data_IF_858883266507
#
_entry.id   IF_858883266507
#
_cell.length_a   1.000
_cell.length_b   1.000
_cell.length_c   1.000
_cell.angle_alpha   90.00
_cell.angle_beta   90.00
_cell.angle_gamma   90.00
#
_symmetry.space_group_name_H-M   'P 1'
#
loop_
_entity.id
_entity.type
_entity.pdbx_description
1 polymer ?
#
# COMPACT_ATOMS: atom_id res chain seq x y z
N UNK A 1 -17.74 37.86 2.02
CA UNK A 1 -18.41 37.80 0.86
C UNK A 1 -17.14 38.56 -0.66
N UNK A 2 -17.03 37.72 -0.75
CA UNK A 2 -16.22 38.12 -2.33
C UNK A 2 -16.73 37.09 -3.49
N UNK A 3 -17.63 37.59 -4.39
CA UNK A 3 -17.79 37.68 -5.58
C UNK A 3 -16.41 37.62 -6.98
N UNK A 4 -16.12 36.65 -7.55
CA UNK A 4 -15.81 37.22 -8.58
C UNK A 4 -16.08 35.80 -9.49
N UNK A 5 -16.72 36.12 -10.60
CA UNK A 5 -17.03 35.13 -11.77
C UNK A 5 -15.85 35.39 -12.75
N UNK A 6 -15.90 33.94 -13.37
CA UNK A 6 -15.04 33.58 -14.67
C UNK A 6 -16.06 33.44 -15.77
N UNK A 7 -16.23 33.91 -16.68
CA UNK A 7 -16.68 33.27 -18.17
C UNK A 7 -15.50 32.27 -18.57
N UNK A 8 -15.87 31.85 -19.50
CA UNK A 8 -16.71 31.16 -20.29
C UNK A 8 -16.03 30.02 -21.27
N UNK A 9 -16.25 29.10 -21.66
CA UNK A 9 -16.36 28.16 -22.77
C UNK A 9 -15.02 27.66 -23.29
N UNK A 10 -14.71 25.97 -23.22
CA UNK A 10 -13.90 25.52 -24.00
C UNK A 10 -14.80 23.98 -24.73
N UNK A 11 -15.37 24.02 -26.02
CA UNK A 11 -15.92 22.61 -26.40
C UNK A 11 -14.63 22.17 -26.95
N UNK A 12 -14.72 21.08 -26.38
CA UNK A 12 -13.70 20.08 -27.59
C UNK A 12 -14.73 18.46 -27.68
N UNK A 13 -14.21 18.58 -29.00
CA UNK A 13 -15.14 17.64 -29.34
C UNK A 13 -13.93 16.80 -30.07
N UNK A 14 -15.29 15.45 -29.81
CA UNK A 14 -14.83 14.08 -29.88
C UNK A 14 -14.01 13.84 -31.32
N UNK A 15 -13.16 12.51 -31.22
CA UNK A 15 -13.19 11.75 -32.00
C UNK A 15 -12.65 10.49 -31.74
N UNK A 16 -13.33 9.35 -32.06
CA UNK A 16 -13.01 8.51 -32.32
C UNK A 16 -12.51 7.66 -33.50
N UNK A 17 -11.19 7.36 -32.90
CA UNK A 17 -11.04 6.38 -34.12
C UNK A 17 -10.76 4.70 -33.70
N UNK A 18 -11.26 3.79 -34.68
CA UNK A 18 -11.21 2.28 -34.19
C UNK A 18 -10.28 2.45 -35.53
N UNK A 19 -8.92 1.30 -35.31
CA UNK A 19 -8.39 0.79 -36.11
C UNK A 19 -8.10 -0.73 -35.70
N UNK A 20 -9.12 -1.51 -36.47
CA UNK A 20 -8.92 -2.73 -36.72
C UNK A 20 -7.66 -3.37 -37.85
N UNK A 21 -8.07 -5.18 -37.45
CA UNK A 21 -6.54 -5.98 -37.76
C UNK A 21 -5.47 -5.86 -37.32
N UNK A 22 -4.75 -6.99 -37.33
CA UNK A 22 -5.24 -8.86 -37.32
C UNK A 22 -4.05 -9.75 -37.46
N UNK A 23 -3.52 -10.60 -37.31
CA UNK A 23 -2.77 -11.25 -37.34
C UNK A 23 -2.80 -12.80 -36.58
N UNK A 24 -3.37 -13.89 -36.88
CA UNK A 24 -2.99 -15.10 -36.31
C UNK A 24 -1.94 -15.77 -36.52
N UNK A 25 -1.07 -16.21 -35.93
CA UNK A 25 -0.20 -17.35 -36.18
C UNK A 25 -0.51 -18.81 -34.96
N UNK A 26 -0.76 -19.37 -34.71
CA UNK A 26 -0.78 -20.63 -33.79
C UNK A 26 0.42 -21.08 -33.98
N UNK A 27 1.25 -21.15 -32.90
CA UNK A 27 2.30 -21.86 -32.44
C UNK A 27 2.98 -22.76 -31.41
N UNK A 28 1.94 -23.49 -31.19
CA UNK A 28 2.60 -24.94 -30.31
C UNK A 28 3.60 -25.12 -29.38
N UNK A 29 2.95 -24.77 -28.14
CA UNK A 29 4.04 -25.58 -27.23
C UNK A 29 4.55 -26.99 -27.29
N UNK A 30 5.67 -26.93 -27.44
CA UNK A 30 6.74 -28.33 -27.17
C UNK A 30 7.10 -28.14 -25.70
N UNK A 31 6.88 -28.88 -24.59
CA UNK A 31 8.15 -28.82 -23.84
C UNK A 31 8.96 -29.69 -24.14
N UNK A 32 10.04 -28.97 -22.96
CA UNK A 32 11.28 -29.74 -22.57
C UNK A 32 11.59 -29.36 -21.39
N UNK A 33 11.22 -30.14 -20.30
CA UNK A 33 11.39 -30.42 -19.24
C UNK A 33 12.82 -30.78 -18.96
N UNK A 34 13.29 -29.75 -18.00
CA UNK A 34 14.38 -30.50 -16.63
C UNK A 34 13.88 -29.59 -15.50
N UNK A 35 13.60 -30.99 -14.65
CA UNK A 35 13.29 -30.80 -13.10
C UNK A 35 14.43 -30.80 -12.38
N UNK A 36 14.65 -29.89 -11.44
CA UNK A 36 15.52 -29.81 -10.04
C UNK A 36 14.97 -29.24 -9.54
N UNK A 37 14.48 -30.26 -8.60
CA UNK A 37 14.27 -30.02 -7.07
C UNK A 37 14.60 -29.48 -6.03
N UNK A 38 13.81 -29.01 -5.01
CA UNK A 38 14.44 -28.30 -3.59
C UNK A 38 15.24 -27.49 -3.51
N UNK A 39 15.25 -26.07 -3.33
CA UNK A 39 14.59 -25.94 -2.05
C UNK A 39 13.49 -25.51 -1.09
N UNK A 40 12.75 -26.38 -0.64
CA UNK A 40 11.56 -26.28 0.21
C UNK A 40 12.56 -25.52 1.61
N UNK A 41 13.05 -24.58 1.03
CA UNK A 41 12.84 -23.78 2.60
C UNK A 41 11.27 -24.01 2.74
N UNK A 42 11.02 -24.69 4.04
CA UNK A 42 10.27 -24.42 4.48
C UNK A 42 10.12 -22.87 5.60
N UNK A 43 9.74 -22.18 4.41
CA UNK A 43 9.24 -20.89 5.46
C UNK A 43 8.10 -21.19 6.17
N UNK A 44 8.55 -20.98 7.82
CA UNK A 44 7.59 -20.33 8.83
C UNK A 44 6.41 -20.18 8.41
N UNK A 45 5.60 -20.54 7.75
CA UNK A 45 4.42 -19.87 7.69
C UNK A 45 3.71 -19.01 8.36
N UNK A 46 4.86 -17.94 8.15
CA UNK A 46 3.94 -16.82 9.65
C UNK A 46 2.71 -16.64 9.06
N UNK A 47 1.74 -17.11 9.63
CA UNK A 47 0.18 -16.55 9.31
C UNK A 47 0.32 -15.34 8.37
N UNK A 48 -0.60 -14.82 7.23
CA UNK A 48 -0.78 -13.71 7.35
C UNK A 48 -1.70 -13.18 7.87
N UNK A 49 -0.94 -11.89 8.36
CA UNK A 49 -2.01 -11.38 9.46
C UNK A 49 -2.20 -9.96 8.43
N UNK A 50 -3.83 -9.47 9.04
CA UNK A 50 -4.63 -8.22 8.01
C UNK A 50 -4.90 -7.22 9.23
N UNK A 51 -5.60 -6.38 8.91
CA UNK A 51 -6.16 -5.18 9.73
C UNK A 51 -6.40 -4.12 8.44
N UNK A 52 -7.83 -3.38 9.22
CA UNK A 52 -8.40 -2.42 8.17
C UNK A 52 -7.69 -1.09 9.15
N UNK A 53 -7.61 0.29 8.36
CA UNK A 53 -6.96 1.21 9.10
C UNK A 53 -8.24 1.90 9.39
N UNK A 54 -8.49 2.33 10.76
CA UNK A 54 -8.99 3.71 11.11
C UNK A 54 -8.21 4.59 11.12
N UNK A 55 -8.61 6.44 10.71
CA UNK A 55 -8.61 7.37 10.91
C UNK A 55 -7.80 7.64 12.23
N UNK A 56 -7.06 8.41 13.01
CA UNK A 56 -6.78 8.61 14.37
C UNK A 56 -6.47 10.58 14.18
N UNK A 57 -6.33 11.18 15.36
CA UNK A 57 -5.95 12.34 15.72
C UNK A 57 -6.68 13.30 14.75
N UNK A 58 -7.73 13.07 14.27
CA UNK A 58 -9.05 14.00 13.29
C UNK A 58 -8.65 13.28 11.46
N UNK A 59 -7.42 12.48 11.44
CA UNK A 59 -7.03 12.43 9.59
C UNK A 59 -7.84 11.08 9.04
N UNK A 60 -7.68 11.18 8.14
CA UNK A 60 -8.96 10.40 7.59
C UNK A 60 -8.00 9.17 6.80
N UNK A 61 -8.03 7.96 7.14
CA UNK A 61 -6.49 6.73 6.98
C UNK A 61 -8.06 5.92 6.53
N UNK A 62 -7.94 5.10 5.13
CA UNK A 62 -9.26 4.35 5.00
C UNK A 62 -7.80 3.11 4.01
N UNK A 63 -8.42 1.64 3.93
CA UNK A 63 -8.31 0.40 3.25
C UNK A 63 -7.58 -0.68 4.43
N UNK A 64 -7.15 -1.54 3.80
CA UNK A 64 -6.41 -2.17 4.53
C UNK A 64 -4.38 -2.86 4.56
N UNK A 65 -4.19 -3.26 5.80
CA UNK A 65 -3.28 -3.31 5.78
C UNK A 65 -2.92 -5.39 5.77
N UNK A 66 -2.18 -6.01 4.87
CA UNK A 66 -1.70 -7.32 5.16
C UNK A 66 0.10 -7.17 5.64
N UNK A 67 0.19 -8.14 6.30
CA UNK A 67 1.35 -8.72 6.32
C UNK A 67 1.93 -9.69 6.15
N UNK A 68 2.76 -10.28 5.04
CA UNK A 68 2.92 -11.60 4.82
C UNK A 68 4.58 -12.01 5.10
N UNK A 69 5.27 -12.88 5.10
CA UNK A 69 6.65 -13.26 4.67
C UNK A 69 7.08 -12.37 3.93
N UNK A 70 6.72 -12.06 2.53
CA UNK A 70 7.47 -10.93 1.84
C UNK A 70 7.71 -9.29 2.51
N UNK A 71 6.45 -8.92 2.92
CA UNK A 71 6.31 -7.77 3.21
C UNK A 71 4.91 -7.23 3.76
N UNK A 72 4.81 -5.44 3.87
CA UNK A 72 3.77 -5.04 4.46
C UNK A 72 2.68 -5.01 2.96
N UNK A 73 1.60 -4.88 2.66
CA UNK A 73 1.28 -4.51 1.63
C UNK A 73 -0.39 -3.57 2.06
N UNK A 74 -0.56 -2.52 1.47
CA UNK A 74 -1.16 -1.67 1.63
C UNK A 74 -2.58 -1.87 0.01
N UNK A 75 -3.78 -2.27 0.44
CA UNK A 75 -4.69 -2.17 -0.13
C UNK A 75 -5.83 -1.20 -0.17
N UNK A 76 -6.39 -0.95 -1.48
CA UNK A 76 -7.27 0.14 -1.21
C UNK A 76 -6.89 1.80 -0.56
N UNK A 77 -5.60 1.97 -0.38
CA UNK A 77 -5.28 2.41 0.66
C UNK A 77 -5.44 4.35 0.52
N UNK A 78 -5.91 4.98 1.05
CA UNK A 78 -6.28 6.68 0.99
C UNK A 78 -5.87 7.15 2.31
N UNK A 79 -5.07 8.49 2.11
CA UNK A 79 -5.43 9.12 3.34
C UNK A 79 -5.01 10.82 3.15
N UNK A 80 -5.64 11.41 4.34
CA UNK A 80 -5.15 12.41 4.13
C UNK A 80 -3.83 12.52 3.73
N UNK A 81 -3.86 13.93 3.43
CA UNK A 81 -1.76 14.47 2.33
C UNK A 81 -1.21 14.97 3.63
N UNK A 82 0.10 14.29 3.65
CA UNK A 82 1.11 14.92 5.13
C UNK A 82 2.23 15.00 4.19
N UNK A 83 3.00 16.32 4.32
CA UNK A 83 4.63 16.62 3.71
C UNK A 83 5.40 15.36 3.91
N UNK A 84 5.00 14.22 4.92
CA UNK A 84 6.15 12.77 5.28
C UNK A 84 5.50 11.62 5.80
N UNK A 85 4.69 11.15 4.94
CA UNK A 85 3.77 9.79 5.66
C UNK A 85 4.70 8.64 5.59
N UNK A 86 4.77 8.29 6.39
CA UNK A 86 5.76 6.85 6.35
C UNK A 86 4.79 5.53 7.14
N UNK A 87 5.20 4.49 6.59
CA UNK A 87 4.51 3.05 7.86
C UNK A 87 5.26 2.61 8.71
N UNK A 88 5.01 2.31 9.58
CA UNK A 88 5.50 1.41 10.87
C UNK A 88 5.02 0.19 11.07
N UNK A 89 5.62 -0.60 11.45
CA UNK A 89 5.27 -1.70 11.96
C UNK A 89 5.57 -1.49 13.65
N UNK A 90 4.47 -1.62 14.61
CA UNK A 90 4.60 -0.82 16.07
C UNK A 90 3.23 -1.83 17.18
N UNK A 91 3.87 -1.85 18.43
CA UNK A 91 3.07 -2.06 19.87
C UNK A 91 2.46 -1.34 20.39
N UNK A 92 1.49 -0.17 19.34
CA UNK A 92 0.38 0.66 19.87
C UNK A 92 0.17 1.47 18.85
N UNK A 93 -0.60 2.87 18.96
CA UNK A 93 -0.80 3.73 17.55
C UNK A 93 -0.47 4.99 18.32
N UNK A 94 0.29 5.77 19.44
CA UNK A 94 0.76 6.89 20.16
C UNK A 94 2.09 6.60 19.47
N UNK A 95 2.78 8.15 19.79
CA UNK A 95 4.10 8.26 19.59
C UNK A 95 5.22 7.74 19.90
N UNK A 96 5.02 7.36 21.13
CA UNK A 96 6.21 6.62 21.89
C UNK A 96 6.38 4.53 21.00
N UNK A 97 5.03 4.42 20.91
CA UNK A 97 4.90 3.27 20.04
C UNK A 97 5.59 3.19 18.73
N UNK A 98 5.47 4.46 18.03
CA UNK A 98 6.01 4.72 16.70
C UNK A 98 7.05 4.70 16.67
N UNK A 99 8.05 5.77 17.72
CA UNK A 99 9.39 5.88 18.12
C UNK A 99 9.87 4.35 18.25
N UNK A 100 9.29 3.55 19.30
CA UNK A 100 9.72 2.19 19.68
C UNK A 100 9.72 0.89 18.30
N UNK A 101 8.88 1.73 17.09
CA UNK A 101 8.32 0.93 16.01
C UNK A 101 9.43 0.82 15.38
N UNK A 102 9.08 0.37 14.11
CA UNK A 102 10.20 0.09 13.12
C UNK A 102 9.21 0.08 11.87
N UNK A 103 9.79 1.47 10.82
CA UNK A 103 9.84 2.42 10.00
C UNK A 103 9.86 1.22 8.95
N UNK A 104 9.27 0.94 7.60
CA UNK A 104 9.72 0.22 6.58
C UNK A 104 9.75 1.30 5.15
N UNK A 105 8.97 2.35 5.62
CA UNK A 105 9.45 3.60 4.45
C UNK A 105 8.01 4.50 4.00
N UNK A 106 8.17 5.21 3.35
CA UNK A 106 7.63 6.17 2.60
C UNK A 106 6.12 5.97 1.80
N UNK A 107 5.01 6.52 2.40
CA UNK A 107 4.00 6.57 2.06
C UNK A 107 3.65 7.27 1.05
N UNK A 108 2.76 7.06 -0.32
CA UNK A 108 1.89 8.34 -1.19
C UNK A 108 0.65 7.82 -0.63
N UNK A 109 -0.47 8.90 -0.39
CA UNK A 109 -1.69 9.20 0.50
C UNK A 109 -1.91 8.86 -0.28
N UNK A 110 -1.80 8.87 -2.06
CA UNK A 110 -3.13 9.13 -3.20
C UNK A 110 -2.99 7.62 -3.62
N UNK A 111 -1.53 6.47 -3.60
CA UNK A 111 -1.69 5.34 -4.60
C UNK A 111 -2.56 3.92 -3.27
N UNK A 112 -3.62 3.26 -3.94
CA UNK A 112 -4.27 2.77 -3.25
C UNK A 112 -3.72 1.36 -3.25
N UNK A 113 -2.45 0.95 -3.52
CA UNK A 113 -1.89 -0.56 -3.51
C UNK A 113 -0.40 0.07 -3.35
N UNK A 114 0.45 -0.04 -2.24
CA UNK A 114 1.71 -0.39 -2.63
C UNK A 114 2.16 -1.32 -1.31
N UNK A 115 3.71 -1.53 -1.58
CA UNK A 115 4.09 -2.75 -1.28
C UNK A 115 5.54 -1.96 -0.04
N UNK A 116 5.60 -2.32 1.23
CA UNK A 116 6.89 -2.28 1.90
C UNK A 116 7.73 -3.51 2.17
N UNK A 117 8.87 -3.71 1.74
CA UNK A 117 9.60 -4.90 1.92
C UNK A 117 9.85 -4.69 3.87
N UNK A 118 9.72 -5.71 4.53
CA UNK A 118 9.95 -5.81 5.86
C UNK A 118 11.63 -5.78 6.27
N UNK A 119 12.83 -5.91 5.24
CA UNK A 119 13.81 -6.09 5.25
C UNK A 119 14.58 -6.36 6.52
N UNK A 120 14.26 -7.82 6.77
CA UNK A 120 14.81 -8.69 7.88
C UNK A 120 14.09 -8.37 9.12
N UNK A 121 13.06 -7.76 9.75
CA UNK A 121 12.01 -7.19 10.41
C UNK A 121 11.36 -8.86 10.63
N UNK A 122 11.09 -9.25 11.88
CA UNK A 122 10.43 -9.79 12.20
C UNK A 122 8.92 -9.35 12.63
N UNK A 123 8.12 -9.23 12.02
CA UNK A 123 6.67 -8.39 11.74
C UNK A 123 5.73 -9.60 12.82
N UNK A 124 5.70 -10.55 12.97
CA UNK A 124 5.47 -10.90 14.07
C UNK A 124 5.12 -10.39 15.86
N UNK A 125 6.31 -9.68 15.74
CA UNK A 125 6.88 -8.72 17.06
C UNK A 125 5.77 -7.70 17.26
N UNK A 126 5.40 -7.71 16.16
CA UNK A 126 4.44 -6.29 16.20
C UNK A 126 2.60 -6.55 15.99
N UNK A 127 1.83 -5.59 16.64
CA UNK A 127 0.57 -5.91 16.46
C UNK A 127 -0.02 -4.51 15.88
N UNK A 128 0.45 -3.99 15.14
CA UNK A 128 -0.29 -2.83 14.19
C UNK A 128 0.79 -2.57 13.41
N UNK A 129 -0.12 -2.36 11.99
CA UNK A 129 0.73 -1.09 11.47
C UNK A 129 0.31 0.27 11.22
N UNK A 130 0.97 1.41 11.57
CA UNK A 130 0.80 2.46 11.62
C UNK A 130 1.08 3.68 10.75
N UNK A 131 0.77 4.53 9.99
CA UNK A 131 0.86 5.20 9.13
C UNK A 131 0.44 6.77 9.86
N UNK A 132 2.40 7.15 9.92
CA UNK A 132 2.36 8.36 10.53
C UNK A 132 3.48 9.48 9.85
N UNK A 133 3.24 10.91 10.12
CA UNK A 133 3.71 11.86 9.82
C UNK A 133 4.41 12.37 10.38
N UNK A 134 6.31 11.83 9.93
CA UNK A 134 7.25 12.63 10.77
C UNK A 134 7.39 13.62 11.16
N UNK A 135 6.92 14.59 10.23
CA UNK A 135 6.78 15.76 10.19
C UNK A 135 6.07 17.00 11.12
N UNK A 136 4.76 16.09 10.65
CA UNK A 136 3.69 16.59 11.62
C UNK A 136 3.56 16.20 13.22
N UNK A 137 4.62 14.97 13.88
CA UNK A 137 4.56 14.65 14.91
C UNK A 137 3.42 13.83 15.22
N UNK A 138 2.41 13.33 13.84
CA UNK A 138 1.08 12.68 14.45
C UNK A 138 0.80 11.30 13.55
N UNK A 139 0.43 10.10 14.69
CA UNK A 139 -0.21 9.26 13.56
C UNK A 139 -1.81 9.54 12.69
N UNK A 140 -1.67 8.99 11.73
CA UNK A 140 -2.70 9.68 10.73
C UNK A 140 -3.63 7.99 10.75
N UNK A 141 -3.25 7.28 11.11
CA UNK A 141 -4.59 6.21 11.13
C UNK A 141 -3.27 4.83 11.70
N UNK A 142 -3.88 3.96 11.85
CA UNK A 142 -3.58 2.70 12.38
C UNK A 142 -4.24 1.43 12.13
N UNK A 143 -3.69 0.09 11.50
CA UNK A 143 -4.43 -1.38 11.65
C UNK A 143 -4.16 -2.44 12.06
N UNK A 144 -4.74 -2.34 13.04
CA UNK A 144 -4.87 -3.54 14.13
C UNK A 144 -4.81 -5.30 13.86
N UNK A 145 -3.75 -6.18 14.02
CA UNK A 145 -3.21 -7.25 12.95
C UNK A 145 -3.86 -7.72 13.66
N UNK A 146 -4.80 -8.68 13.04
CA UNK A 146 -5.26 -10.25 13.74
C UNK A 146 -5.10 -11.32 12.59
#
# INVERSE_FOLDING_TARGET
MRKIGFVGVALVALSFTLTACGGSDNSDNTSKAAPTMSASKAAMQSADRAGMFAGLNGKKVTGAAKVSGSGVTLSGFKSDEGPDLHVYLTNGTDEAAVSAGKQLGAVKFDKASQMFALNGVDASMYSNVVIHCDKAKAVFGAAKLS
#
